data_IF_346287978368
#
_entry.id   IF_346287978368
#
_cell.length_a   1.000
_cell.length_b   1.000
_cell.length_c   1.000
_cell.angle_alpha   90.00
_cell.angle_beta   90.00
_cell.angle_gamma   90.00
#
_symmetry.space_group_name_H-M   'P 1'
#
loop_
_entity.id
_entity.type
_entity.pdbx_description
1 polymer ?
#
# COMPACT_ATOMS: atom_id res chain seq x y z
N UNK A 1 -0.07 2.41 -13.29
CA UNK A 1 0.37 1.42 -14.12
C UNK A 1 0.53 1.74 -15.51
N UNK A 2 -0.55 2.13 -16.37
CA UNK A 2 -0.73 3.02 -17.99
C UNK A 2 0.70 4.10 -18.11
N UNK A 3 0.80 4.89 -17.39
CA UNK A 3 1.79 6.12 -17.68
C UNK A 3 3.67 5.54 -17.29
N UNK A 4 3.46 5.11 -15.90
CA UNK A 4 4.64 3.88 -16.28
C UNK A 4 5.09 3.41 -16.92
N UNK A 5 4.71 2.67 -17.17
CA UNK A 5 4.74 1.22 -18.38
C UNK A 5 4.99 2.17 -19.86
N UNK A 6 3.85 3.09 -19.84
CA UNK A 6 4.52 4.00 -21.53
C UNK A 6 5.67 4.72 -21.44
N UNK A 7 6.04 5.31 -20.24
CA UNK A 7 7.42 6.19 -19.95
C UNK A 7 8.72 4.95 -19.75
N UNK A 8 8.34 3.79 -19.43
CA UNK A 8 9.22 3.12 -19.40
C UNK A 8 9.92 2.54 -20.87
N UNK A 9 8.29 1.82 -21.50
CA UNK A 9 8.75 1.95 -22.79
C UNK A 9 9.23 2.48 -23.71
N UNK A 10 8.86 3.75 -23.37
CA UNK A 10 9.78 4.57 -24.43
C UNK A 10 11.18 5.76 -24.00
N UNK A 11 11.85 5.00 -23.12
CA UNK A 11 12.94 4.80 -22.73
C UNK A 11 13.48 6.02 -21.50
N UNK A 12 12.00 6.64 -21.23
CA UNK A 12 12.04 7.80 -20.65
C UNK A 12 11.98 7.52 -19.20
N UNK A 13 12.86 7.02 -18.05
CA UNK A 13 12.61 6.95 -16.65
C UNK A 13 12.45 7.86 -15.75
N UNK A 14 12.52 9.03 -16.00
CA UNK A 14 12.21 10.57 -15.29
C UNK A 14 10.78 10.26 -15.05
N UNK A 15 10.20 10.33 -16.35
CA UNK A 15 9.16 10.29 -16.57
C UNK A 15 8.36 9.17 -15.55
N UNK A 16 8.37 7.95 -15.79
CA UNK A 16 8.05 6.88 -14.77
C UNK A 16 8.13 7.44 -13.80
N UNK A 17 9.14 7.85 -13.09
CA UNK A 17 9.65 8.16 -11.71
C UNK A 17 8.52 9.20 -11.14
N UNK A 18 8.59 10.28 -12.00
CA UNK A 18 7.47 11.29 -11.94
C UNK A 18 6.32 10.87 -11.65
N UNK A 19 5.71 10.28 -12.85
CA UNK A 19 4.45 9.83 -12.54
C UNK A 19 4.10 9.14 -11.06
N UNK A 20 5.01 8.12 -11.14
CA UNK A 20 5.09 7.33 -9.73
C UNK A 20 4.63 8.25 -8.30
N UNK A 21 5.26 9.02 -8.61
CA UNK A 21 5.88 10.12 -7.44
C UNK A 21 4.36 10.88 -7.44
N UNK A 22 4.03 11.80 -8.38
CA UNK A 22 2.48 12.26 -9.02
C UNK A 22 1.59 11.29 -8.25
N UNK A 23 1.52 10.51 -8.97
CA UNK A 23 -0.21 9.18 -7.96
C UNK A 23 0.21 8.95 -6.74
N UNK A 24 1.75 9.00 -5.91
CA UNK A 24 1.66 8.74 -4.83
C UNK A 24 1.24 9.65 -3.87
N UNK A 25 1.51 10.72 -4.42
CA UNK A 25 1.31 12.15 -3.54
C UNK A 25 0.06 12.53 -3.59
N UNK A 26 -0.85 12.20 -4.50
CA UNK A 26 -2.17 12.65 -4.69
C UNK A 26 -3.15 11.30 -3.95
N UNK A 27 -2.75 9.88 -4.11
CA UNK A 27 -3.10 9.04 -3.08
C UNK A 27 -2.92 9.13 -1.92
N UNK A 28 -1.65 9.30 -1.66
CA UNK A 28 -1.74 9.51 -0.10
C UNK A 28 -2.47 11.08 0.75
N UNK A 29 -2.86 11.91 -0.32
CA UNK A 29 -3.31 13.26 0.16
C UNK A 29 -4.79 12.59 0.19
N UNK A 30 -4.91 12.10 -0.82
CA UNK A 30 -6.87 11.52 -1.00
C UNK A 30 -6.88 10.61 0.38
N UNK A 31 -6.35 9.11 0.60
CA UNK A 31 -6.38 8.38 1.67
C UNK A 31 -6.24 9.17 2.87
N UNK A 32 -4.94 10.37 3.23
CA UNK A 32 -5.40 10.63 4.28
C UNK A 32 -6.29 11.61 4.50
N UNK A 33 -7.17 12.15 3.88
CA UNK A 33 -8.14 12.88 3.29
C UNK A 33 -9.47 12.06 3.95
N UNK A 34 -9.37 10.78 3.81
CA UNK A 34 -10.43 9.63 4.13
C UNK A 34 -9.87 9.28 5.37
N UNK A 35 -8.86 8.80 5.77
CA UNK A 35 -8.35 8.66 7.30
C UNK A 35 -8.87 9.12 8.42
N UNK A 36 -8.79 10.85 8.33
CA UNK A 36 -9.63 12.16 8.70
C UNK A 36 -10.86 11.89 9.03
N UNK A 37 -11.61 11.67 7.52
CA UNK A 37 -13.07 10.99 8.11
C UNK A 37 -13.38 9.71 8.89
N UNK A 38 -12.63 8.75 8.35
CA UNK A 38 -12.84 7.64 9.09
C UNK A 38 -12.83 7.39 10.78
N UNK A 39 -11.87 8.35 10.93
CA UNK A 39 -11.00 8.22 12.37
C UNK A 39 -12.21 9.03 13.06
N UNK A 40 -12.70 10.07 12.69
CA UNK A 40 -13.26 11.41 13.43
C UNK A 40 -14.90 11.34 12.90
N UNK A 41 -15.62 10.70 12.46
CA UNK A 41 -16.57 10.06 11.94
C UNK A 41 -17.16 8.66 12.42
N UNK A 42 -15.92 7.68 12.87
CA UNK A 42 -15.87 6.28 13.15
C UNK A 42 -17.46 6.31 13.63
N UNK A 43 -17.90 6.77 14.60
CA UNK A 43 -18.97 6.31 15.63
C UNK A 43 -20.50 6.74 14.38
N UNK A 44 -20.40 8.06 14.05
CA UNK A 44 -21.71 8.10 12.93
C UNK A 44 -21.77 7.56 11.92
N UNK A 45 -20.26 6.90 11.53
CA UNK A 45 -20.47 5.96 9.90
C UNK A 45 -21.66 4.76 10.96
N UNK A 46 -21.11 4.29 11.54
CA UNK A 46 -21.01 2.64 12.11
C UNK A 46 -22.88 2.72 12.29
N UNK A 47 -23.52 4.08 13.31
CA UNK A 47 -24.77 3.83 13.75
C UNK A 47 -25.72 4.09 12.50
N UNK A 48 -24.89 4.45 11.04
CA UNK A 48 -25.92 4.47 9.89
C UNK A 48 -26.68 3.15 9.60
N UNK A 49 -26.25 1.61 9.95
CA UNK A 49 -25.90 0.38 9.74
C UNK A 49 -26.70 0.01 10.99
N UNK A 50 -26.56 0.16 12.02
CA UNK A 50 -27.30 -0.33 13.25
C UNK A 50 -26.62 0.88 14.47
N UNK A 51 -28.11 0.48 15.51
CA UNK A 51 -28.26 0.93 16.85
C UNK A 51 -27.67 0.72 18.28
N UNK A 52 -27.09 -0.82 18.06
CA UNK A 52 -25.99 -1.67 18.71
C UNK A 52 -25.41 -1.47 19.59
N UNK A 53 -25.41 -0.74 20.53
CA UNK A 53 -23.81 0.35 20.86
C UNK A 53 -22.99 -0.83 21.18
N UNK A 54 -23.30 -1.94 21.46
CA UNK A 54 -21.81 -2.81 21.33
C UNK A 54 -21.12 -2.96 20.18
N UNK A 55 -21.93 -3.42 19.16
CA UNK A 55 -21.58 -3.76 17.72
C UNK A 55 -20.88 -2.08 17.13
N UNK A 56 -21.41 -0.63 17.72
CA UNK A 56 -21.03 0.43 17.45
C UNK A 56 -19.44 0.66 17.66
N UNK A 57 -19.29 0.24 19.13
CA UNK A 57 -18.05 0.25 20.10
C UNK A 57 -16.68 -0.46 18.80
N UNK A 58 -17.39 -1.96 18.88
CA UNK A 58 -16.51 -2.71 17.79
C UNK A 58 -16.29 -2.19 16.63
N UNK A 59 -17.54 -1.66 15.80
CA UNK A 59 -17.57 -1.56 14.06
C UNK A 59 -16.13 0.69 14.14
N UNK A 60 -16.83 1.12 15.63
CA UNK A 60 -15.73 2.35 15.99
C UNK A 60 -14.25 1.96 15.75
N UNK A 61 -13.89 0.74 16.68
CA UNK A 61 -12.55 0.65 16.68
C UNK A 61 -11.86 0.45 15.69
N UNK A 62 -12.75 -0.66 14.66
CA UNK A 62 -12.27 -1.04 13.36
C UNK A 62 -12.00 0.08 12.51
N UNK A 63 -13.34 0.92 12.67
CA UNK A 63 -12.84 2.16 11.18
C UNK A 63 -11.50 3.16 11.52
N UNK A 64 -11.43 3.32 13.12
CA UNK A 64 -10.25 4.38 13.48
C UNK A 64 -8.76 3.16 13.44
N UNK A 65 -8.76 1.95 12.97
CA UNK A 65 -7.71 1.02 13.06
C UNK A 65 -7.71 1.16 11.50
N UNK A 66 -8.51 1.13 10.83
CA UNK A 66 -8.38 1.04 8.83
C UNK A 66 -8.21 2.72 8.64
N UNK A 67 -8.58 3.50 9.37
CA UNK A 67 -8.27 5.07 8.97
C UNK A 67 -6.89 5.50 8.67
N UNK A 68 -6.27 4.70 10.10
CA UNK A 68 -4.69 4.92 10.46
C UNK A 68 -3.77 4.63 9.35
N UNK A 69 -4.04 3.35 8.68
CA UNK A 69 -3.27 2.31 7.59
C UNK A 69 -3.45 2.83 6.44
N UNK A 70 -5.15 3.74 6.15
CA UNK A 70 -5.51 4.55 4.83
C UNK A 70 -3.98 4.91 3.92
N UNK A 71 -3.20 5.74 4.16
CA UNK A 71 -2.07 6.45 3.90
C UNK A 71 -0.79 5.78 2.97
N UNK A 72 -0.58 4.53 3.90
CA UNK A 72 0.61 3.61 3.86
C UNK A 72 -0.47 2.28 2.69
N UNK A 73 -1.62 2.63 2.58
CA UNK A 73 -2.18 2.07 1.50
C UNK A 73 -2.15 2.38 -0.05
N UNK A 74 -2.34 3.58 0.61
CA UNK A 74 -1.94 4.52 -0.96
C UNK A 74 -0.72 3.84 -1.44
N UNK A 75 0.28 3.97 -0.79
CA UNK A 75 2.11 3.73 -1.09
C UNK A 75 2.12 2.31 -1.81
N UNK A 76 1.64 1.23 -1.01
CA UNK A 76 1.40 0.59 -1.56
C UNK A 76 0.65 -0.57 -2.56
N UNK A 77 -0.28 0.25 -2.75
CA UNK A 77 -1.25 0.33 -4.30
C UNK A 77 -1.06 0.98 -5.42
N UNK A 78 0.20 2.31 -5.14
CA UNK A 78 0.98 3.20 -6.29
C UNK A 78 2.16 2.35 -6.71
N UNK A 79 2.92 2.06 -5.91
CA UNK A 79 4.11 1.40 -5.98
C UNK A 79 3.63 -0.10 -7.06
N UNK A 80 2.81 -0.67 -5.89
CA UNK A 80 2.49 -2.55 -6.28
C UNK A 80 2.15 -1.98 -8.12
N UNK A 81 1.40 -1.17 -8.14
CA UNK A 81 0.64 -1.00 -9.83
C UNK A 81 1.85 -0.19 -10.38
N UNK A 82 3.36 0.77 -9.59
CA UNK A 82 4.07 1.02 -10.87
C UNK A 82 5.11 -0.23 -11.29
N UNK A 83 5.46 -1.28 -10.40
CA UNK A 83 5.69 -2.39 -10.46
C UNK A 83 5.01 -3.07 -11.59
N UNK A 84 4.02 -3.42 -11.55
CA UNK A 84 3.21 -4.25 -12.42
C UNK A 84 3.24 -3.66 -14.23
N UNK A 85 3.38 -2.04 -13.49
CA UNK A 85 3.28 -1.55 -15.42
C UNK A 85 4.85 -1.57 -15.73
N UNK A 86 5.45 -1.97 -14.86
CA UNK A 86 7.10 -1.50 -15.32
C UNK A 86 7.30 -3.51 -15.84
N UNK A 87 6.54 -4.36 -15.56
CA UNK A 87 6.76 -5.79 -15.70
C UNK A 87 6.43 -6.40 -14.75
N UNK A 88 7.04 -6.30 -13.80
CA UNK A 88 7.10 -7.11 -12.02
C UNK A 88 6.01 -7.26 -11.57
N UNK A 89 5.33 -8.35 -11.99
CA UNK A 89 3.94 -8.72 -11.38
C UNK A 89 4.22 -9.55 -9.97
N UNK A 90 5.26 -10.57 -10.40
CA UNK A 90 5.46 -10.96 -9.06
C UNK A 90 5.97 -10.22 -8.15
N UNK A 91 6.83 -9.25 -7.61
CA UNK A 91 7.34 -8.79 -6.06
C UNK A 91 5.68 -8.36 -5.46
N UNK A 92 4.83 -7.31 -6.09
CA UNK A 92 3.45 -6.56 -5.76
C UNK A 92 3.26 -7.94 -5.38
N UNK A 93 2.68 -9.24 -6.16
CA UNK A 93 1.81 -10.72 -5.64
C UNK A 93 2.24 -11.18 -4.29
N UNK A 94 3.74 -11.04 -4.37
CA UNK A 94 4.94 -12.14 -3.32
C UNK A 94 4.34 -11.05 -1.70
N UNK A 95 4.69 -9.95 -1.99
CA UNK A 95 5.00 -9.09 -0.64
C UNK A 95 2.95 -8.72 -0.12
N UNK A 96 1.97 -8.55 -0.91
CA UNK A 96 0.93 -8.41 -0.67
C UNK A 96 0.44 -9.66 0.39
N UNK A 97 0.83 -11.08 -0.20
CA UNK A 97 0.73 -12.34 0.11
C UNK A 97 1.10 -12.58 1.14
N UNK A 98 2.12 -12.28 1.48
CA UNK A 98 2.77 -12.75 2.56
C UNK A 98 2.77 -11.63 3.88
N UNK A 99 2.17 -10.51 3.61
CA UNK A 99 1.78 -9.72 4.74
C UNK A 99 0.49 -9.88 4.67
N UNK A 100 -0.50 -10.97 4.11
CA UNK A 100 -2.27 -11.62 4.26
C UNK A 100 -1.66 -12.44 4.98
N UNK A 101 -1.19 -13.21 4.97
CA UNK A 101 -1.11 -14.56 5.59
C UNK A 101 0.15 -14.00 6.64
N UNK A 102 0.84 -13.49 6.60
CA UNK A 102 1.28 -12.51 8.15
C UNK A 102 0.35 -12.10 9.05
N UNK A 103 -0.63 -11.37 9.12
CA UNK A 103 -2.12 -10.78 9.48
C UNK A 103 -2.96 -12.04 9.84
N UNK A 104 -3.30 -12.94 9.29
CA UNK A 104 -3.60 -13.99 9.38
C UNK A 104 -3.17 -14.63 10.47
N UNK A 105 -2.03 -14.90 10.33
CA UNK A 105 -1.31 -15.81 11.35
C UNK A 105 -1.22 -14.83 12.98
N UNK A 106 -1.25 -14.16 13.05
CA UNK A 106 -0.82 -12.85 13.86
C UNK A 106 -2.23 -12.93 14.56
N UNK A 107 -3.38 -12.39 13.84
CA UNK A 107 -4.64 -12.47 14.37
C UNK A 107 -5.17 -14.03 14.69
N UNK A 108 -4.72 -15.07 14.53
CA UNK A 108 -5.07 -16.04 14.95
C UNK A 108 -4.55 -16.26 16.66
N UNK A 109 -2.74 -16.44 16.43
CA UNK A 109 -2.17 -16.57 17.51
C UNK A 109 -2.71 -15.31 18.83
N UNK A 110 -3.03 -14.11 18.53
CA UNK A 110 -3.95 -12.99 19.28
C UNK A 110 -5.47 -13.43 20.09
N UNK A 111 -6.00 -14.19 18.58
CA UNK A 111 -7.21 -14.21 19.40
C UNK A 111 -7.39 -15.46 19.97
N UNK A 112 -6.41 -16.80 19.78
CA UNK A 112 -6.37 -17.71 20.72
C UNK A 112 -5.74 -18.05 21.03
N UNK A 113 -4.72 -18.00 21.52
CA UNK A 113 -3.25 -18.23 22.29
C UNK A 113 -3.31 -17.01 23.42
N UNK A 114 -3.95 -15.73 23.56
CA UNK A 114 -3.53 -14.65 24.09
C UNK A 114 -5.45 -14.29 24.67
N UNK A 115 -6.40 -14.72 24.27
CA UNK A 115 -7.63 -14.27 24.48
C UNK A 115 -7.71 -13.17 23.72
N UNK A 116 -7.13 -13.08 22.89
CA UNK A 116 -7.35 -11.72 22.44
C UNK A 116 -8.70 -10.85 22.08
N UNK A 117 -9.18 -9.76 22.22
CA UNK A 117 -10.50 -9.45 21.65
C UNK A 117 -10.34 -8.67 20.24
N UNK A 118 -11.74 -8.52 19.56
CA UNK A 118 -11.91 -8.34 18.18
C UNK A 118 -10.25 -7.05 17.48
N UNK A 119 -10.53 -5.86 18.79
CA UNK A 119 -9.75 -4.65 18.44
C UNK A 119 -8.45 -5.08 17.83
N UNK A 120 -7.70 -6.30 18.55
CA UNK A 120 -6.53 -6.59 18.47
C UNK A 120 -6.17 -7.55 16.54
N UNK A 121 -7.44 -7.49 16.61
CA UNK A 121 -7.47 -8.17 15.18
C UNK A 121 -6.92 -6.81 13.72
N UNK A 122 -7.45 -5.80 14.52
CA UNK A 122 -7.39 -4.54 13.75
C UNK A 122 -6.05 -4.07 13.98
N UNK A 123 -5.70 -3.84 15.09
CA UNK A 123 -3.92 -3.81 15.22
C UNK A 123 -3.30 -4.89 14.20
N UNK A 124 -3.31 -5.88 14.13
CA UNK A 124 -2.54 -6.30 13.12
C UNK A 124 -2.07 -6.00 11.85
N UNK A 125 -3.50 -5.32 11.25
CA UNK A 125 -3.50 -4.79 10.06
C UNK A 125 -2.20 -3.24 9.95
N UNK A 126 -2.43 -2.65 11.22
CA UNK A 126 -1.59 -1.91 11.15
C UNK A 126 -0.39 -2.21 11.15
N UNK A 127 0.32 -3.37 11.62
CA UNK A 127 1.52 -4.15 11.82
C UNK A 127 1.60 -4.29 10.77
N UNK A 128 1.05 -5.09 9.57
CA UNK A 128 1.53 -5.79 8.43
C UNK A 128 1.53 -4.69 7.03
N UNK A 129 0.24 -3.50 7.17
CA UNK A 129 0.47 -2.99 6.04
C UNK A 129 1.34 -2.18 5.44
N UNK A 130 2.37 -1.88 6.40
CA UNK A 130 3.33 -1.11 5.94
C UNK A 130 4.30 -1.78 5.69
N UNK A 131 4.49 -3.21 5.52
CA UNK A 131 5.21 -4.18 4.89
C UNK A 131 5.23 -3.93 3.66
N UNK A 132 4.38 -4.37 3.23
CA UNK A 132 4.39 -4.40 1.44
C UNK A 132 4.04 -2.62 0.93
N UNK A 133 4.04 -1.89 1.49
CA UNK A 133 3.95 -0.59 1.27
C UNK A 133 5.27 -0.33 0.90
N UNK A 134 6.40 -0.56 2.12
CA UNK A 134 7.64 -0.19 2.48
C UNK A 134 8.64 -0.71 0.93
N UNK A 135 8.43 -2.55 1.18
CA UNK A 135 8.87 -3.43 0.36
C UNK A 135 8.77 -2.60 -1.48
N UNK A 136 7.57 -2.52 -1.57
CA UNK A 136 7.02 -2.27 -2.87
C UNK A 136 7.44 -0.99 -3.65
N UNK A 137 8.30 0.38 -2.48
CA UNK A 137 8.67 1.56 -2.85
C UNK A 137 10.13 0.70 -3.27
N UNK A 138 10.91 0.40 -2.42
CA UNK A 138 12.13 -0.36 -2.25
C UNK A 138 12.25 -0.67 -3.41
N UNK A 139 11.41 -1.67 -3.65
CA UNK A 139 11.30 -2.95 -5.06
C UNK A 139 11.67 -1.71 -6.21
N UNK A 140 10.25 -0.94 -6.34
CA UNK A 140 10.61 0.27 -7.20
C UNK A 140 11.26 1.23 -7.52
N UNK A 141 12.14 1.27 -6.36
CA UNK A 141 13.19 2.61 -6.46
C UNK A 141 14.42 1.65 -7.19
N UNK A 142 14.47 0.57 -6.33
CA UNK A 142 15.55 -0.49 -6.97
C UNK A 142 15.78 -0.58 -8.89
N UNK A 143 14.81 -1.05 -9.35
CA UNK A 143 14.12 -1.84 -10.53
C UNK A 143 14.63 0.04 -11.63
N UNK A 144 14.00 0.89 -10.88
CA UNK A 144 14.61 2.43 -11.40
C UNK A 144 16.08 2.43 -11.99
N UNK A 145 16.48 2.37 -11.08
CA UNK A 145 17.88 2.44 -10.53
C UNK A 145 19.16 1.52 -11.37
N UNK A 146 18.16 0.20 -11.44
CA UNK A 146 19.20 -0.49 -12.43
C UNK A 146 18.92 -0.63 -14.07
N UNK A 147 17.45 -0.42 -14.22
CA UNK A 147 16.82 0.10 -15.42
C UNK A 147 17.14 1.17 -16.06
N UNK A 148 18.19 2.75 -15.35
CA UNK A 148 19.04 3.58 -15.59
C UNK A 148 20.67 3.35 -15.70
N UNK A 149 20.99 2.37 -14.98
CA UNK A 149 22.26 1.70 -15.54
C UNK A 149 22.58 1.23 -16.65
N UNK A 150 21.40 0.41 -17.18
CA UNK A 150 21.35 -0.31 -18.48
C UNK A 150 21.08 0.08 -19.32
N UNK A 151 20.33 1.44 -19.20
CA UNK A 151 20.18 2.90 -20.65
C UNK A 151 21.72 3.55 -20.73
N UNK A 152 22.35 3.64 -19.36
CA UNK A 152 23.76 4.07 -19.65
C UNK A 152 24.79 3.42 -20.30
N UNK A 153 24.92 2.63 -19.79
CA UNK A 153 25.73 0.98 -20.55
C UNK A 153 25.83 0.53 -22.16
N UNK A 154 24.28 1.00 -22.79
CA UNK A 154 23.97 0.81 -23.72
C UNK A 154 24.49 1.70 -24.92
N UNK A 155 24.54 2.99 -24.17
CA UNK A 155 24.61 4.24 -24.91
C UNK A 155 26.15 4.56 -25.77
N UNK A 156 27.05 4.00 -25.27
CA UNK A 156 28.38 4.00 -25.82
C UNK A 156 28.81 3.49 -27.43
N UNK A 157 27.87 2.81 -27.43
CA UNK A 157 28.02 1.94 -28.80
C UNK A 157 27.34 2.60 -29.84
N UNK A 158 26.60 3.58 -29.67
CA UNK A 158 26.13 4.46 -31.39
C UNK A 158 26.96 5.99 -31.73
N UNK A 159 28.06 6.06 -30.88
CA UNK A 159 29.08 6.83 -31.36
C UNK A 159 30.39 6.74 -31.83
N UNK A 160 30.52 5.68 -32.75
CA UNK A 160 31.14 4.73 -33.12
C UNK A 160 31.02 4.45 -34.25
#
# INVERSE_FOLDING_TARGET
TALVGQSIGAKRLDHARAAARIANRWATIWLATAAVVYIVFSEQIVRIYTDDQAVVDQGSAAMKAIGIGLPLWASWTVHGGALRGSGDTRSPLIFGASAMWLAVLLSWVLVTVFEGQLWMVWLTFLVTTPIPAVMNWIRFRSRMRRAEQNLVASTPSLMG
#
